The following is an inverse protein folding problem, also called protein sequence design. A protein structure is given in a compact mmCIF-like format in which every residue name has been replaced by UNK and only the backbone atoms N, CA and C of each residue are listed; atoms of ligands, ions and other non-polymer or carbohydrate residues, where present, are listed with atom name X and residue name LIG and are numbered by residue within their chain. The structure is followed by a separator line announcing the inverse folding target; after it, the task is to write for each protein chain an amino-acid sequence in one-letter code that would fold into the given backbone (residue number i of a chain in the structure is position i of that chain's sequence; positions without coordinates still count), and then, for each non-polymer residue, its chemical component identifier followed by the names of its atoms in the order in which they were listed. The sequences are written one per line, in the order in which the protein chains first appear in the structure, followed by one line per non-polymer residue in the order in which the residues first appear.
data_IF_640778717132
#
_entry.id   IF_640778717132
#
_cell.length_a   1.000
_cell.length_b   1.000
_cell.length_c   1.000
_cell.angle_alpha   90.00
_cell.angle_beta   90.00
_cell.angle_gamma   90.00
#
_symmetry.space_group_name_H-M   'P 1'
#
loop_
_entity.id
_entity.type
_entity.pdbx_description
1 polymer ?
#
# COMPACT_ATOMS: atom_id res chain seq x y z
N UNK A 1 5.79 15.52 -9.31
CA UNK A 1 6.10 16.54 -9.36
C UNK A 1 7.58 17.55 -8.82
N UNK A 2 7.18 16.88 -7.39
CA UNK A 2 8.25 17.04 -5.97
C UNK A 2 9.53 16.92 -6.53
N UNK A 3 9.76 15.22 -7.25
CA UNK A 3 10.87 14.58 -7.58
C UNK A 3 11.73 15.38 -8.59
N UNK A 4 10.85 15.70 -9.87
CA UNK A 4 10.81 16.23 -11.20
C UNK A 4 11.39 18.12 -11.19
N UNK A 5 10.73 18.64 -10.03
CA UNK A 5 11.16 20.21 -9.85
C UNK A 5 11.65 19.95 -8.53
N UNK A 6 12.88 19.55 -7.89
CA UNK A 6 12.87 20.22 -6.41
C UNK A 6 14.34 21.25 -6.54
N UNK A 7 14.44 21.85 -7.86
CA UNK A 7 15.11 23.31 -7.85
C UNK A 7 13.97 24.11 -7.67
N UNK A 8 12.63 24.24 -7.59
CA UNK A 8 11.91 25.02 -7.32
C UNK A 8 11.36 25.10 -6.36
N UNK A 9 11.51 23.91 -5.14
CA UNK A 9 10.65 23.62 -4.46
C UNK A 9 11.90 23.49 -3.28
N UNK A 10 12.77 23.47 -3.31
CA UNK A 10 13.84 23.37 -2.07
C UNK A 10 14.78 23.87 -2.78
N UNK A 11 15.40 25.47 -3.46
CA UNK A 11 15.62 26.72 -3.45
C UNK A 11 16.98 25.71 -4.04
N UNK A 12 17.47 24.79 -4.64
CA UNK A 12 18.62 24.64 -5.35
C UNK A 12 18.66 22.98 -5.63
N UNK A 13 19.44 22.70 -6.82
CA UNK A 13 19.32 21.14 -7.33
C UNK A 13 19.92 20.18 -5.90
N UNK A 14 18.49 19.52 -6.45
CA UNK A 14 19.12 18.08 -5.85
C UNK A 14 19.49 16.78 -6.59
N UNK A 15 20.71 16.52 -6.21
CA UNK A 15 21.10 15.14 -6.49
C UNK A 15 20.62 14.24 -5.91
N UNK A 16 19.76 13.18 -7.03
CA UNK A 16 18.78 12.06 -5.91
C UNK A 16 19.44 11.12 -6.01
N UNK A 17 19.64 10.18 -4.86
CA UNK A 17 20.18 9.21 -4.52
C UNK A 17 19.65 8.13 -5.12
N UNK A 18 20.31 6.95 -5.23
CA UNK A 18 19.78 5.97 -5.63
C UNK A 18 18.63 5.43 -5.08
N UNK A 19 18.23 5.44 -3.28
CA UNK A 19 17.29 5.45 -2.48
C UNK A 19 15.66 5.73 -3.14
N UNK A 20 16.27 7.54 -3.33
CA UNK A 20 14.85 8.12 -4.11
C UNK A 20 14.70 8.13 -5.53
N UNK A 21 15.48 7.50 -6.12
CA UNK A 21 15.10 6.85 -7.34
C UNK A 21 14.54 5.94 -7.39
N UNK A 22 14.52 4.87 -6.35
CA UNK A 22 14.57 3.40 -6.53
C UNK A 22 12.99 4.11 -5.49
N UNK A 23 12.48 4.17 -4.97
CA UNK A 23 11.08 4.63 -4.01
C UNK A 23 10.68 5.59 -4.60
N UNK A 24 10.52 6.41 -5.77
CA UNK A 24 10.03 7.20 -6.43
C UNK A 24 9.58 6.03 -7.51
N UNK A 25 10.65 4.85 -8.44
CA UNK A 25 9.62 3.98 -8.66
C UNK A 25 8.48 3.05 -8.75
N UNK A 26 9.11 2.41 -7.32
CA UNK A 26 8.50 1.86 -6.55
C UNK A 26 7.17 2.29 -5.97
N UNK A 27 6.70 3.46 -5.94
CA UNK A 27 5.63 4.28 -5.42
C UNK A 27 4.69 4.48 -6.78
N UNK A 28 5.29 4.86 -8.07
CA UNK A 28 4.74 4.72 -9.23
C UNK A 28 4.27 3.62 -9.40
N UNK A 29 4.82 2.49 -9.43
CA UNK A 29 4.30 1.52 -9.77
C UNK A 29 3.48 0.79 -9.06
N UNK A 30 3.59 1.27 -7.87
CA UNK A 30 2.18 0.76 -7.20
C UNK A 30 0.90 1.49 -7.40
N UNK A 31 1.16 2.77 -7.82
CA UNK A 31 -0.03 3.10 -7.99
C UNK A 31 -0.37 2.87 -9.24
N UNK A 32 0.52 2.96 -10.29
CA UNK A 32 -0.21 2.60 -11.35
C UNK A 32 -0.97 1.01 -11.56
N UNK A 33 -0.25 0.34 -10.97
CA UNK A 33 -1.22 -0.96 -10.47
C UNK A 33 -2.33 -0.86 -9.78
N UNK A 34 -2.70 -0.19 -8.88
CA UNK A 34 -3.45 0.18 -7.65
C UNK A 34 -4.75 0.64 -8.75
N UNK A 35 -4.20 2.04 -9.84
CA UNK A 35 -5.35 2.58 -11.05
C UNK A 35 -5.49 1.29 -11.88
N UNK A 36 -5.12 0.37 -12.58
CA UNK A 36 -4.93 -1.02 -13.37
C UNK A 36 -6.02 -1.51 -12.76
N UNK A 37 -6.24 -2.22 -11.21
CA UNK A 37 -6.67 -3.33 -10.91
C UNK A 37 -7.90 -2.24 -10.33
N UNK A 38 -8.06 -1.29 -9.95
CA UNK A 38 -9.18 -0.76 -10.25
C UNK A 38 -10.01 -0.65 -11.47
N UNK A 39 -9.49 -0.16 -12.30
CA UNK A 39 -10.43 -0.41 -13.72
C UNK A 39 -10.36 -1.59 -14.13
N UNK A 40 -9.23 -2.51 -14.41
CA UNK A 40 -9.67 -4.10 -14.86
C UNK A 40 -9.99 -4.95 -14.28
N UNK A 41 -9.56 -5.00 -12.36
CA UNK A 41 -9.78 -6.44 -12.23
C UNK A 41 -10.96 -5.99 -10.87
N UNK A 42 -11.14 -5.48 -10.00
CA UNK A 42 -12.41 -4.73 -8.95
C UNK A 42 -13.48 -4.85 -9.76
N UNK A 43 -14.38 -5.69 -9.13
CA UNK A 43 -15.73 -5.70 -8.90
C UNK A 43 -16.77 -5.36 -8.20
N UNK A 44 -16.74 -3.90 -8.06
CA UNK A 44 -17.63 -3.13 -7.03
C UNK A 44 -18.91 -3.83 -6.68
N UNK A 45 -19.76 -3.90 -5.79
CA UNK A 45 -20.89 -4.49 -5.00
C UNK A 45 -21.72 -3.08 -5.32
N UNK A 46 -21.52 -1.90 -5.00
CA UNK A 46 -22.11 -0.50 -5.40
C UNK A 46 -21.79 -0.11 -6.95
N UNK A 47 -22.54 0.37 -7.76
CA UNK A 47 -21.95 0.79 -8.66
C UNK A 47 -21.57 2.24 -8.69
N UNK A 48 -22.21 3.00 -7.64
CA UNK A 48 -21.37 4.68 -7.67
C UNK A 48 -21.18 4.63 -5.96
N UNK A 49 -20.34 5.60 -5.82
CA UNK A 49 -19.85 6.23 -4.33
C UNK A 49 -20.33 7.20 -4.36
N UNK A 50 -20.70 8.01 -3.46
CA UNK A 50 -21.50 9.68 -3.23
C UNK A 50 -20.08 10.60 -3.90
N UNK A 51 -20.32 11.28 -4.61
CA UNK A 51 -19.19 12.47 -5.03
C UNK A 51 -18.46 12.79 -4.30
N UNK A 52 -19.38 13.22 -3.03
CA UNK A 52 -18.20 14.27 -2.24
C UNK A 52 -16.90 12.94 -1.33
N UNK A 53 -17.06 11.69 -1.48
CA UNK A 53 -16.17 10.92 -0.92
C UNK A 53 -15.17 10.61 -1.98
N UNK A 54 -15.36 11.18 -2.94
CA UNK A 54 -14.16 11.26 -4.50
C UNK A 54 -13.12 12.23 -3.69
N UNK A 55 -13.76 13.22 -3.44
CA UNK A 55 -12.49 14.33 -2.97
C UNK A 55 -12.18 14.12 -1.57
N UNK A 56 -12.90 13.88 -0.25
CA UNK A 56 -12.49 13.19 0.84
C UNK A 56 -11.21 12.46 0.31
N UNK A 57 -11.50 11.20 -0.06
CA UNK A 57 -10.30 9.96 -0.42
C UNK A 57 -9.07 10.71 -1.17
N UNK A 58 -8.81 11.34 -2.04
CA UNK A 58 -8.25 12.17 -3.05
C UNK A 58 -7.80 12.99 -1.94
N UNK A 59 -8.28 13.70 -1.56
CA UNK A 59 -7.74 15.12 -0.67
C UNK A 59 -6.70 14.09 0.59
N UNK A 60 -7.26 13.35 0.92
CA UNK A 60 -6.89 12.22 2.11
C UNK A 60 -5.16 12.39 1.28
N UNK A 61 -5.29 10.91 0.31
CA UNK A 61 -4.15 10.50 -0.91
C UNK A 61 -3.09 11.34 -1.15
N UNK A 62 -4.01 12.65 -1.72
CA UNK A 62 -3.24 13.97 -2.38
C UNK A 62 -1.72 14.68 -0.86
N UNK A 63 -2.57 14.81 0.03
CA UNK A 63 -2.28 15.31 1.13
C UNK A 63 -0.98 14.82 2.26
N UNK A 64 -1.83 13.71 2.74
CA UNK A 64 -0.94 12.50 3.50
C UNK A 64 0.21 11.38 2.83
N UNK A 65 -0.51 11.26 1.58
CA UNK A 65 0.85 10.50 0.77
C UNK A 65 1.47 10.93 -0.25
N UNK A 66 0.53 11.60 -0.88
CA UNK A 66 1.40 12.65 -2.09
C UNK A 66 2.45 13.44 -1.61
N UNK A 67 1.95 15.03 -0.81
CA UNK A 67 2.37 16.09 0.08
C UNK A 67 3.37 15.34 1.04
N UNK A 68 3.33 15.04 2.06
CA UNK A 68 3.41 14.59 3.58
C UNK A 68 5.04 13.75 3.39
N UNK A 69 4.47 12.39 2.28
CA UNK A 69 5.06 11.69 2.32
C UNK A 69 6.77 12.10 1.32
N UNK A 70 6.27 12.48 -0.16
CA UNK A 70 7.36 13.46 -1.05
C UNK A 70 8.09 14.40 -0.95
N UNK A 71 7.57 15.59 -0.02
CA UNK A 71 8.22 16.49 0.46
C UNK A 71 9.35 15.96 0.93
N UNK A 72 9.41 15.29 2.22
CA UNK A 72 10.80 15.33 3.07
C UNK A 72 11.52 14.16 2.29
N UNK A 73 10.96 13.23 1.64
CA UNK A 73 11.72 12.19 1.21
C UNK A 73 12.33 12.56 -0.56
N UNK A 74 11.82 13.57 -0.89
CA UNK A 74 12.24 14.00 -2.76
C UNK A 74 13.54 15.43 -2.04
N UNK A 75 13.25 15.86 -0.63
CA UNK A 75 14.48 16.74 -0.20
C UNK A 75 15.94 16.49 -0.01
N UNK A 76 16.59 17.37 0.52
CA UNK A 76 17.93 17.41 0.48
C UNK A 76 18.50 16.28 1.28
N UNK A 77 17.46 16.17 2.41
CA UNK A 77 17.61 14.97 3.76
C UNK A 77 18.33 13.61 3.28
N UNK A 78 17.67 13.13 2.14
CA UNK A 78 17.56 12.35 1.61
C UNK A 78 18.74 12.41 0.31
N UNK A 79 19.09 13.56 -0.42
CA UNK A 79 20.04 13.10 -1.42
C UNK A 79 21.58 12.54 -1.26
N UNK A 80 22.00 12.17 -2.00
CA UNK A 80 23.24 11.45 -2.41
C UNK A 80 23.98 12.29 -1.69
N UNK A 81 24.83 13.27 -1.62
CA UNK A 81 25.75 13.95 -0.67
C UNK A 81 25.19 13.95 0.67
N UNK A 82 23.76 13.50 1.04
CA UNK A 82 23.60 13.85 2.88
C UNK A 82 24.08 12.95 3.25
N UNK A 83 24.90 13.06 4.61
CA UNK A 83 25.05 12.03 6.03
C UNK A 83 24.43 11.09 6.04
N UNK A 84 22.81 11.40 5.75
CA UNK A 84 21.77 10.08 6.56
C UNK A 84 22.38 9.01 5.17
N UNK A 85 22.54 9.52 3.90
CA UNK A 85 22.62 8.70 2.35
C UNK A 85 24.25 7.91 2.28
N UNK A 86 24.75 9.13 2.66
CA UNK A 86 26.53 8.86 2.11
C UNK A 86 26.73 7.98 3.10
N UNK A 87 27.42 6.32 2.46
CA UNK A 87 28.05 5.83 3.36
C UNK A 87 27.37 4.75 4.66
N UNK A 88 26.08 5.17 4.60
CA UNK A 88 25.24 4.13 5.19
C UNK A 88 24.31 3.31 4.45
N UNK A 89 24.01 2.27 5.27
CA UNK A 89 23.40 1.07 4.83
C UNK A 89 22.34 2.17 3.66
N UNK A 90 21.61 2.91 3.47
CA UNK A 90 20.72 3.90 2.70
C UNK A 90 21.14 3.80 1.53
N UNK A 91 22.66 3.70 0.70
CA UNK A 91 23.10 3.41 -0.11
C UNK A 91 23.97 2.39 -0.43
N UNK A 92 23.80 1.23 0.08
CA UNK A 92 23.98 -0.20 -0.18
C UNK A 92 23.20 -0.30 -1.03
N UNK A 93 23.79 -0.83 -2.45
CA UNK A 93 22.72 -1.57 -3.28
C UNK A 93 22.21 -2.91 -2.96
N UNK A 94 22.75 -3.52 -2.30
CA UNK A 94 21.96 -4.71 -1.94
C UNK A 94 20.80 -4.89 -0.60
N UNK A 95 21.04 -3.83 0.16
CA UNK A 95 19.82 -3.21 0.76
C UNK A 95 18.99 -2.84 0.36
N UNK A 96 18.72 -2.26 -0.56
CA UNK A 96 18.12 -1.56 -1.94
C UNK A 96 17.60 -2.65 -2.60
N UNK A 97 18.47 -3.55 -3.30
CA UNK A 97 17.64 -4.36 -3.97
C UNK A 97 16.99 -5.55 -2.77
N UNK A 98 17.36 -5.86 -1.68
CA UNK A 98 16.43 -6.79 -0.90
C UNK A 98 15.07 -5.76 -0.72
N UNK A 99 14.78 -4.96 -0.32
CA UNK A 99 13.80 -4.14 -0.16
C UNK A 99 12.94 -4.09 -1.38
N UNK A 100 13.54 -3.99 -2.40
CA UNK A 100 13.11 -4.15 -3.90
C UNK A 100 12.49 -5.32 -4.33
N UNK A 101 13.24 -6.55 -4.01
CA UNK A 101 12.70 -8.11 -3.84
C UNK A 101 11.10 -8.15 -3.22
N UNK A 102 11.21 -7.60 -1.74
CA UNK A 102 10.42 -7.77 -0.62
C UNK A 102 9.38 -7.04 -1.26
N UNK A 103 9.37 -5.96 -1.66
CA UNK A 103 8.04 -5.34 -2.32
C UNK A 103 7.71 -5.58 -3.29
N UNK A 104 8.01 -6.38 -4.57
CA UNK A 104 7.76 -6.56 -5.52
C UNK A 104 7.10 -8.46 -4.83
N UNK A 105 7.59 -8.95 -4.60
CA UNK A 105 6.82 -9.74 -3.78
C UNK A 105 5.15 -9.79 -3.08
N UNK A 106 5.39 -8.20 -2.32
CA UNK A 106 4.19 -7.43 -1.91
C UNK A 106 3.01 -7.33 -2.80
N UNK A 107 3.67 -6.74 -4.15
CA UNK A 107 2.85 -6.01 -5.01
C UNK A 107 2.37 -7.31 -5.53
N UNK A 108 2.80 -8.32 -6.02
CA UNK A 108 2.27 -9.76 -6.70
C UNK A 108 1.12 -10.01 -6.01
N UNK A 109 1.85 -10.58 -4.83
CA UNK A 109 0.72 -11.72 -3.55
C UNK A 109 -0.25 -10.63 -3.20
N UNK A 110 -0.49 -9.15 -3.33
CA UNK A 110 -1.46 -8.43 -3.61
C UNK A 110 -2.79 -8.57 -4.11
N UNK A 111 -1.92 -8.36 -5.43
CA UNK A 111 -2.49 -8.25 -6.71
C UNK A 111 -3.54 -10.20 -7.25
N UNK A 112 -2.47 -11.07 -6.33
CA UNK A 112 -3.24 -12.25 -6.56
C UNK A 112 -4.68 -12.48 -5.57
N UNK A 113 -4.38 -11.77 -4.72
CA UNK A 113 -5.56 -11.60 -3.85
C UNK A 113 -6.74 -11.22 -4.56
N UNK A 114 -6.71 -9.61 -5.09
CA UNK A 114 -7.43 -9.08 -5.96
C UNK A 114 -8.10 -10.11 -6.84
N UNK A 115 -7.23 -11.14 -7.42
CA UNK A 115 -8.00 -11.49 -8.71
C UNK A 115 -8.75 -12.78 -8.00
N UNK A 116 -7.92 -13.30 -6.96
CA UNK A 116 -9.30 -14.34 -6.60
C UNK A 116 -10.42 -13.37 -5.98
N UNK A 117 -10.57 -12.47 -4.92
CA UNK A 117 -11.58 -11.36 -4.90
C UNK A 117 -12.63 -11.64 -5.92
N UNK A 118 -11.85 -10.75 -7.27
CA UNK A 118 -12.67 -10.76 -8.42
C UNK A 118 -13.40 -12.35 -8.84
N UNK A 119 -12.67 -12.74 -8.88
CA UNK A 119 -13.56 -14.27 -9.35
C UNK A 119 -14.70 -14.82 -8.35
N UNK A 120 -14.56 -14.81 -7.20
CA UNK A 120 -15.36 -14.64 -6.37
C UNK A 120 -16.83 -14.11 -6.91
N UNK A 121 -16.88 -12.80 -7.55
CA UNK A 121 -18.02 -12.48 -7.98
C UNK A 121 -17.64 -12.29 -9.66
N UNK A 122 -18.76 -13.50 -10.13
CA UNK A 122 -18.79 -13.67 -11.86
C UNK A 122 -19.66 -12.94 -11.90
N UNK A 123 -19.78 -12.41 -13.53
CA UNK A 123 -20.34 -10.92 -14.18
C UNK A 123 -21.78 -11.03 -14.39
N UNK A 124 -22.17 -10.03 -13.62
CA UNK A 124 -23.74 -9.70 -13.51
C UNK A 124 -24.41 -10.59 -12.08
N UNK A 125 -23.57 -10.81 -11.27
CA UNK A 125 -23.78 -10.97 -9.62
C UNK A 125 -23.52 -10.25 -8.75
N UNK A 126 -24.13 -10.20 -7.88
CA UNK A 126 -23.94 -9.24 -6.51
C UNK A 126 -23.75 -10.27 -5.50
N UNK A 127 -23.55 -11.55 -5.57
CA UNK A 127 -23.43 -12.62 -4.56
C UNK A 127 -22.17 -12.25 -4.07
N UNK A 128 -21.99 -12.80 -2.76
CA UNK A 128 -20.61 -12.65 -1.79
C UNK A 128 -20.62 -13.82 -1.45
N UNK A 129 -19.29 -14.00 -1.60
CA UNK A 129 -18.99 -15.96 -0.92
C UNK A 129 -17.52 -15.77 -0.20
N UNK A 130 -16.79 -16.51 0.58
CA UNK A 130 -15.93 -16.23 1.34
C UNK A 130 -14.97 -16.65 0.60
N UNK A 131 -13.63 -16.25 0.44
CA UNK A 131 -12.09 -16.28 -0.05
C UNK A 131 -11.54 -17.50 0.72
N UNK A 132 -11.30 -18.00 -0.06
CA UNK A 132 -10.66 -19.42 -0.09
C UNK A 132 -8.77 -19.67 -0.96
N UNK A 133 -7.98 -20.23 -0.51
CA UNK A 133 -6.80 -20.28 -1.36
C UNK A 133 -5.50 -19.78 -0.43
N UNK A 134 -4.71 -18.58 -1.55
CA UNK A 134 -3.12 -18.10 -1.36
C UNK A 134 -3.62 -16.66 -0.15
N UNK A 135 -2.65 -17.00 0.90
CA UNK A 135 -3.32 -15.84 2.00
C UNK A 135 -4.66 -15.70 3.04
N UNK A 136 -5.96 -16.70 2.02
CA UNK A 136 -7.11 -16.46 2.55
C UNK A 136 -7.31 -17.79 3.64
N UNK A 137 -6.10 -18.55 3.48
CA UNK A 137 -6.58 -19.85 4.82
C UNK A 137 -5.92 -19.39 5.89
N UNK A 138 -5.10 -18.28 6.24
CA UNK A 138 -4.80 -17.89 7.55
C UNK A 138 -5.44 -16.07 7.76
N UNK A 139 -5.13 -15.28 6.47
CA UNK A 139 -6.45 -14.22 6.68
C UNK A 139 -7.74 -14.25 6.35
N UNK A 140 -8.51 -13.20 6.82
CA UNK A 140 -9.60 -12.63 5.91
C UNK A 140 -9.74 -11.38 5.21
N UNK A 141 -8.54 -11.06 5.52
CA UNK A 141 -8.27 -9.95 4.43
C UNK A 141 -6.84 -9.72 3.54
N UNK A 142 -5.70 -10.87 3.23
CA UNK A 142 -4.86 -10.81 3.06
C UNK A 142 -4.05 -9.87 2.38
N UNK A 143 -5.48 -9.42 1.23
CA UNK A 143 -4.86 -7.87 0.14
C UNK A 143 -4.62 -6.75 1.35
N UNK A 144 -5.15 -6.53 2.55
CA UNK A 144 -4.22 -5.63 3.69
C UNK A 144 -3.16 -5.94 3.96
N UNK A 145 -2.50 -7.24 4.30
CA UNK A 145 -1.29 -7.91 4.75
C UNK A 145 -0.27 -7.69 3.84
N UNK A 146 -0.29 -7.69 2.86
CA UNK A 146 0.15 -7.54 1.33
C UNK A 146 0.65 -6.08 1.14
N UNK A 147 -0.35 -5.24 1.44
CA UNK A 147 -0.19 -3.50 1.32
C UNK A 147 0.64 -3.08 2.10
N UNK A 148 0.25 -3.92 3.92
CA UNK A 148 1.16 -3.27 4.67
C UNK A 148 3.11 -3.78 4.16
N UNK A 149 2.97 -4.97 3.98
CA UNK A 149 4.30 -5.53 3.93
C UNK A 149 4.97 -4.46 2.38
N UNK A 150 4.15 -3.91 1.41
CA UNK A 150 5.07 -3.35 0.46
C UNK A 150 4.85 -1.77 1.12
N UNK A 151 4.18 -1.31 2.08
CA UNK A 151 4.36 -0.05 2.57
C UNK A 151 5.58 -0.05 3.89
N UNK A 152 4.98 -0.68 4.23
CA UNK A 152 6.38 -1.45 5.60
C UNK A 152 7.66 -1.27 4.79
N UNK A 153 8.49 -1.45 3.54
CA UNK A 153 8.74 -1.78 3.19
C UNK A 153 9.74 -0.64 2.66
N UNK A 154 8.22 0.16 2.32
CA UNK A 154 8.81 1.69 1.88
C UNK A 154 9.18 2.34 3.05
N UNK A 155 8.78 2.15 3.98
CA UNK A 155 9.25 3.12 5.94
C UNK A 155 10.78 2.39 5.86
N UNK A 156 10.96 1.24 5.61
CA UNK A 156 12.28 0.60 6.58
C UNK A 156 13.22 0.71 5.49
N UNK A 157 12.88 1.00 4.23
CA UNK A 157 13.99 1.49 2.47
C UNK A 157 14.36 3.01 3.12
N UNK A 158 13.34 3.75 3.33
CA UNK A 158 13.30 4.98 3.61
C UNK A 158 14.31 5.32 4.92
N UNK A 159 13.39 4.85 6.13
CA UNK A 159 13.63 4.82 7.75
C UNK A 159 13.36 6.63 7.57
N UNK A 160 12.21 7.12 7.10
CA UNK A 160 11.91 8.00 7.10
C UNK A 160 10.59 8.16 8.13
N UNK A 161 10.21 9.52 9.39
CA UNK A 161 9.70 9.25 10.07
C UNK A 161 8.28 8.98 10.23
N UNK A 162 8.00 10.31 8.34
CA UNK A 162 7.10 10.17 7.84
C UNK A 162 6.23 8.98 7.12
N UNK A 163 7.35 8.37 7.04
CA UNK A 163 7.18 7.27 6.18
C UNK A 163 6.46 6.07 7.39
N UNK A 164 7.12 5.79 8.33
CA UNK A 164 6.20 5.18 9.30
C UNK A 164 5.01 5.72 10.28
N UNK A 165 5.03 7.06 10.33
CA UNK A 165 3.52 7.51 10.76
C UNK A 165 2.97 7.35 9.46
N UNK A 166 2.78 7.36 8.12
CA UNK A 166 1.88 6.80 7.19
C UNK A 166 1.71 5.53 7.25
N UNK A 167 2.28 4.84 7.67
CA UNK A 167 2.12 2.92 7.74
C UNK A 167 1.25 3.12 8.93
N UNK A 168 1.68 3.66 10.26
CA UNK A 168 0.56 3.38 11.55
C UNK A 168 -0.03 4.00 11.41
N UNK A 169 -0.76 4.94 10.64
CA UNK A 169 -1.94 5.61 10.28
C UNK A 169 -2.84 4.69 9.22
N UNK A 170 -2.31 4.17 8.04
CA UNK A 170 -2.52 2.83 7.42
C UNK A 170 -3.29 1.56 8.34
N UNK A 171 -2.46 1.27 8.76
CA UNK A 171 -2.74 -0.09 9.87
C UNK A 171 -4.35 0.27 10.82
N UNK A 172 -4.33 1.65 11.03
CA UNK A 172 -5.28 1.61 11.73
C UNK A 172 -6.37 1.78 10.99
N UNK A 173 -6.49 2.44 10.00
CA UNK A 173 -7.69 2.69 9.07
C UNK A 173 -8.18 1.45 8.04
N UNK A 174 -6.92 0.60 8.06
CA UNK A 174 -7.59 -0.89 7.89
C UNK A 174 -7.96 -2.18 8.71
N UNK A 175 -7.05 -1.74 9.89
CA UNK A 175 -7.72 -2.38 11.05
C UNK A 175 -9.59 -2.20 11.07
N UNK A 176 -9.57 -1.02 11.38
CA UNK A 176 -11.19 -0.40 11.07
C UNK A 176 -12.08 -0.77 10.23
N UNK A 177 -11.31 -1.29 9.09
CA UNK A 177 -12.31 -1.40 7.92
C UNK A 177 -12.26 -3.15 7.73
N UNK A 178 -11.12 -3.76 8.49
CA UNK A 178 -11.08 -4.90 9.01
C UNK A 178 -12.02 -5.84 9.42
N UNK A 179 -12.31 -4.90 10.79
CA UNK A 179 -13.32 -5.43 12.12
C UNK A 179 -14.52 -5.16 11.25
N UNK A 180 -15.04 -4.71 10.78
CA UNK A 180 -16.44 -3.74 9.60
C UNK A 180 -16.45 -5.31 8.85
N UNK A 181 -15.90 -4.87 7.88
CA UNK A 181 -16.12 -5.97 7.20
C UNK A 181 -16.02 -7.58 7.34
N UNK A 182 -15.14 -7.91 8.77
CA UNK A 182 -15.56 -9.11 9.60
C UNK A 182 -16.74 -9.61 10.25
N UNK A 183 -17.53 -7.93 10.70
CA UNK A 183 -18.54 -8.59 11.47
C UNK A 183 -20.09 -8.80 10.19
N UNK A 184 -19.92 -7.89 9.22
CA UNK A 184 -20.01 -8.13 8.24
C UNK A 184 -20.40 -9.43 7.50
N UNK A 185 -19.62 -10.46 7.44
CA UNK A 185 -19.27 -11.75 6.89
C UNK A 185 -19.75 -12.26 7.93
N UNK A 186 -19.36 -12.70 9.16
CA UNK A 186 -20.36 -13.08 10.28
C UNK A 186 -21.46 -12.98 10.07
N UNK A 187 -22.42 -11.71 10.20
CA UNK A 187 -23.80 -11.55 9.84
C UNK A 187 -24.53 -12.51 8.66
N UNK A 188 -23.73 -12.30 7.67
CA UNK A 188 -23.93 -12.90 6.37
C UNK A 188 -24.07 -14.48 6.14
N UNK A 189 -22.69 -14.89 6.57
CA UNK A 189 -22.48 -16.04 6.58
C UNK A 189 -22.35 -17.05 7.79
N UNK A 190 -23.10 -16.65 8.99
CA UNK A 190 -23.24 -17.29 10.19
C UNK A 190 -21.73 -18.45 10.22
N UNK A 191 -22.22 -20.00 10.44
CA UNK A 191 -21.06 -20.83 11.05
C UNK A 191 -20.17 -21.28 9.58
N UNK A 192 -20.34 -20.92 8.31
CA UNK A 192 -20.06 -20.88 7.73
C UNK A 192 -18.68 -20.10 7.53
N UNK A 193 -18.78 -19.09 8.12
CA UNK A 193 -17.29 -18.04 8.02
C UNK A 193 -16.41 -18.83 8.93
N UNK A 194 -14.86 -18.98 8.83
CA UNK A 194 -13.49 -20.10 9.51
C UNK A 194 -13.39 -18.72 10.79
N UNK A 195 -13.66 -19.24 11.52
CA UNK A 195 -13.28 -18.21 13.13
C UNK A 195 -11.86 -18.49 13.07
N UNK A 196 -11.18 -19.57 12.98
CA UNK A 196 -9.67 -19.29 13.42
C UNK A 196 -8.71 -18.35 12.02
N UNK A 197 -9.45 -17.59 11.27
CA UNK A 197 -8.81 -16.82 10.17
C UNK A 197 -8.65 -15.35 10.94
N UNK A 198 -7.37 -14.98 11.05
CA UNK A 198 -7.10 -13.44 11.94
C UNK A 198 -7.79 -12.75 10.61
N UNK A 199 -7.70 -11.11 11.02
CA UNK A 199 -8.34 -10.06 10.19
C UNK A 199 -6.93 -10.08 8.92
N UNK A 200 -6.11 -9.42 9.47
CA UNK A 200 -4.76 -8.93 8.44
C UNK A 200 -3.74 -9.05 8.94
N UNK A 201 -3.24 -9.25 10.15
CA UNK A 201 -2.09 -9.41 9.82
C UNK A 201 -1.68 -11.19 10.95
N UNK A 202 -1.08 -11.95 10.20
CA UNK A 202 -0.59 -13.34 10.33
C UNK A 202 -0.30 -13.23 11.64
N UNK A 203 -1.25 -14.48 12.42
CA UNK A 203 -0.75 -15.04 13.72
C UNK A 203 -1.12 -13.91 14.90
N UNK A 204 -1.67 -12.69 14.37
CA UNK A 204 -1.80 -11.21 15.56
C UNK A 204 -3.09 -11.06 15.46
N UNK A 205 -3.55 -10.77 14.33
CA UNK A 205 -4.95 -9.46 14.15
C UNK A 205 -5.42 -10.31 13.33
#
# INVERSE_FOLDING_TARGET
LLYFYGGAVYGGPVQHSQLQKWVCAMITVHFMKRELETLFVHRFSHATMPWYNIFKNSAHYWITSGFALAYPLYGPTYAADSPYIKSTIHDDPRFIYACFALFVYAQISNFATHITLRNLRPPGTKRRAIPYGYGFTWLSFPNYWFEILAWGTIALLTGSYVSYIFLGSMLYQMGEWAIKKQRAYKKEFGKAYPPERKLMIPFIF
#
